data_IF_703335832518
#
_entry.id   IF_703335832518
#
_cell.length_a   1.000
_cell.length_b   1.000
_cell.length_c   1.000
_cell.angle_alpha   90.00
_cell.angle_beta   90.00
_cell.angle_gamma   90.00
#
_symmetry.space_group_name_H-M   'P 1'
#
loop_
_entity.id
_entity.type
_entity.pdbx_description
1 polymer ?
#
# COMPACT_ATOMS: atom_id res chain seq x y z
N UNK A 1 -26.66 -47.32 -19.48
CA UNK A 1 -26.14 -47.16 -18.05
C UNK A 1 -25.51 -46.05 -18.24
N UNK A 2 -25.53 -45.45 -17.47
CA UNK A 2 -25.15 -43.58 -17.17
C UNK A 2 -23.95 -44.17 -15.72
N UNK A 3 -23.33 -44.01 -15.30
CA UNK A 3 -22.43 -43.98 -13.80
C UNK A 3 -22.19 -42.58 -13.66
N UNK A 4 -22.71 -41.63 -12.81
CA UNK A 4 -22.21 -40.62 -11.91
C UNK A 4 -21.11 -41.08 -10.87
N UNK A 5 -20.09 -40.18 -11.99
CA UNK A 5 -19.10 -39.83 -11.00
C UNK A 5 -19.05 -38.07 -10.36
N UNK A 6 -19.75 -38.64 -9.20
CA UNK A 6 -19.86 -37.33 -8.51
C UNK A 6 -19.22 -36.89 -7.15
N UNK A 7 -18.02 -37.42 -6.85
CA UNK A 7 -17.46 -37.89 -5.32
C UNK A 7 -16.15 -36.95 -5.13
N UNK A 8 -16.08 -36.33 -5.80
CA UNK A 8 -14.40 -35.53 -5.38
C UNK A 8 -14.41 -34.44 -4.56
N UNK A 9 -15.47 -33.45 -5.09
CA UNK A 9 -16.01 -32.30 -4.58
C UNK A 9 -16.31 -32.00 -2.86
N UNK A 10 -16.78 -32.97 -2.39
CA UNK A 10 -17.60 -33.21 -1.38
C UNK A 10 -16.50 -33.70 -0.17
N UNK A 11 -15.75 -34.67 -0.51
CA UNK A 11 -14.26 -35.12 0.42
C UNK A 11 -13.52 -33.67 0.28
N UNK A 12 -13.01 -32.97 -0.38
CA UNK A 12 -11.84 -32.13 -0.16
C UNK A 12 -12.68 -30.77 0.09
N UNK A 13 -13.81 -30.71 0.60
CA UNK A 13 -14.61 -29.15 1.45
C UNK A 13 -14.38 -29.89 2.77
N UNK A 14 -14.61 -31.13 2.87
CA UNK A 14 -14.90 -31.87 4.57
C UNK A 14 -13.32 -31.80 5.13
N UNK A 15 -12.19 -31.94 3.92
CA UNK A 15 -10.70 -31.93 4.62
C UNK A 15 -10.34 -30.86 5.08
N UNK A 16 -10.85 -29.84 3.93
CA UNK A 16 -10.46 -28.34 4.39
C UNK A 16 -11.12 -27.18 5.41
N UNK A 17 -12.31 -27.98 5.88
CA UNK A 17 -12.80 -26.92 7.08
C UNK A 17 -12.66 -27.59 8.42
N UNK A 18 -12.08 -28.94 8.44
CA UNK A 18 -11.69 -29.67 9.54
C UNK A 18 -10.31 -28.96 9.99
N UNK A 19 -9.52 -29.17 8.76
CA UNK A 19 -7.93 -28.36 9.47
C UNK A 19 -8.44 -27.14 9.51
N UNK A 20 -9.34 -25.94 8.91
CA UNK A 20 -9.26 -24.50 9.11
C UNK A 20 -9.59 -24.29 10.89
N UNK A 21 -10.71 -25.19 11.25
CA UNK A 21 -11.52 -25.54 12.39
C UNK A 21 -10.36 -25.71 13.56
N UNK A 22 -9.19 -26.44 13.19
CA UNK A 22 -8.12 -27.21 13.95
C UNK A 22 -7.02 -26.07 14.37
N UNK A 23 -7.01 -24.74 13.00
CA UNK A 23 -6.09 -24.01 13.42
C UNK A 23 -6.55 -22.64 14.01
N UNK A 24 -8.46 -22.62 13.53
CA UNK A 24 -9.01 -21.70 14.77
C UNK A 24 -8.89 -22.39 16.14
N UNK A 25 -8.92 -23.33 16.76
CA UNK A 25 -8.38 -24.21 17.99
C UNK A 25 -6.94 -23.65 18.51
N UNK A 26 -6.34 -23.90 17.43
CA UNK A 26 -5.27 -23.40 18.26
C UNK A 26 -4.72 -22.48 17.99
N UNK A 27 -4.99 -21.45 17.04
CA UNK A 27 -4.80 -19.48 17.41
C UNK A 27 -5.38 -19.52 19.14
N UNK A 28 -6.78 -20.24 19.29
CA UNK A 28 -7.36 -19.58 20.74
C UNK A 28 -6.58 -20.27 21.33
N UNK A 29 -5.77 -21.14 21.57
CA UNK A 29 -4.62 -21.63 22.45
C UNK A 29 -3.58 -20.67 22.49
N UNK A 30 -2.94 -20.16 21.07
CA UNK A 30 -2.09 -19.00 21.58
C UNK A 30 -2.39 -17.84 22.25
N UNK A 31 -3.50 -17.28 22.25
CA UNK A 31 -4.54 -16.78 22.83
C UNK A 31 -4.43 -15.27 21.90
N UNK A 32 -3.47 -14.57 21.30
CA UNK A 32 -3.42 -13.47 20.68
C UNK A 32 -2.33 -14.02 19.67
N UNK A 33 -2.52 -12.53 18.47
CA UNK A 33 -1.61 -12.50 16.91
C UNK A 33 -1.28 -10.71 17.64
N UNK A 34 0.30 -11.04 17.07
CA UNK A 34 1.00 -9.43 17.13
C UNK A 34 1.08 -8.66 15.82
N UNK A 35 0.50 -7.75 15.73
CA UNK A 35 0.78 -7.28 14.00
C UNK A 35 1.16 -6.32 14.22
N UNK A 36 2.07 -5.99 13.55
CA UNK A 36 3.06 -4.78 13.48
C UNK A 36 2.55 -4.12 11.62
N UNK A 37 2.36 -2.65 11.96
CA UNK A 37 2.16 -2.02 10.54
C UNK A 37 2.14 -0.30 10.76
N UNK A 38 2.21 0.24 9.61
CA UNK A 38 1.93 1.31 10.00
C UNK A 38 0.66 2.35 10.80
N UNK A 39 0.60 3.32 11.50
CA UNK A 39 -0.37 3.80 12.04
C UNK A 39 -1.58 4.14 11.62
N UNK A 40 -2.81 3.22 11.95
CA UNK A 40 -3.99 3.11 10.72
C UNK A 40 -5.13 2.66 11.32
N UNK A 41 -6.02 4.08 11.06
CA UNK A 41 -7.89 4.06 11.55
C UNK A 41 -8.53 3.42 11.64
N UNK A 42 -8.30 2.41 10.34
CA UNK A 42 -9.26 0.97 9.56
C UNK A 42 -8.73 -0.54 10.72
N UNK A 43 -7.23 -0.10 11.04
CA UNK A 43 -7.13 -1.48 11.89
C UNK A 43 -7.25 -1.68 12.98
N UNK A 44 -7.38 -0.24 13.52
CA UNK A 44 -7.78 0.04 15.33
C UNK A 44 -8.84 0.26 15.49
N UNK A 45 -10.15 0.59 14.60
CA UNK A 45 -11.42 0.60 14.45
C UNK A 45 -12.03 -0.02 14.15
N UNK A 46 -11.79 -1.10 13.24
CA UNK A 46 -12.75 -1.49 12.61
C UNK A 46 -12.10 -3.32 12.97
N UNK A 47 -11.05 -3.60 11.97
CA UNK A 47 -10.00 -4.62 12.05
C UNK A 47 -10.23 -5.47 13.62
N UNK A 48 -9.68 -4.66 14.11
CA UNK A 48 -9.08 -4.93 15.49
C UNK A 48 -10.35 -6.01 16.48
N UNK A 49 -11.27 -4.53 16.34
CA UNK A 49 -12.64 -5.34 17.75
C UNK A 49 -13.16 -6.24 16.39
N UNK A 50 -13.48 -6.41 15.11
CA UNK A 50 -14.13 -7.26 14.45
C UNK A 50 -13.17 -8.72 14.62
N UNK A 51 -11.89 -8.59 14.27
CA UNK A 51 -11.46 -10.04 14.66
C UNK A 51 -11.77 -10.56 15.89
N UNK A 52 -11.49 -10.03 16.91
CA UNK A 52 -12.00 -10.52 18.98
C UNK A 52 -13.33 -10.94 18.35
N UNK A 53 -14.33 -9.69 17.91
CA UNK A 53 -15.46 -10.41 18.18
C UNK A 53 -15.71 -12.14 17.36
N UNK A 54 -15.46 -12.01 16.31
CA UNK A 54 -15.34 -13.51 15.42
C UNK A 54 -14.74 -14.58 16.20
N UNK A 55 -13.81 -14.06 16.61
CA UNK A 55 -12.25 -15.73 17.07
C UNK A 55 -11.96 -15.65 18.70
N UNK A 56 -12.73 -14.63 19.37
CA UNK A 56 -12.35 -14.11 20.79
C UNK A 56 -11.12 -14.23 21.10
N UNK A 57 -10.23 -14.21 19.62
CA UNK A 57 -8.53 -13.38 19.95
C UNK A 57 -8.21 -12.36 19.64
N UNK A 58 -7.64 -11.45 20.77
CA UNK A 58 -7.18 -10.10 20.72
C UNK A 58 -5.71 -9.93 19.59
N UNK A 59 -5.62 -9.18 19.04
CA UNK A 59 -4.92 -8.41 17.50
C UNK A 59 -4.13 -7.41 18.91
N UNK A 60 -3.00 -7.86 19.22
CA UNK A 60 -1.42 -6.40 19.92
C UNK A 60 -0.67 -5.65 18.45
N UNK A 61 -1.62 -4.93 18.58
CA UNK A 61 -0.94 -4.15 16.96
C UNK A 61 0.08 -2.66 17.67
N UNK A 62 1.34 -3.10 16.82
CA UNK A 62 2.07 -2.26 17.03
C UNK A 62 2.54 -1.33 15.74
N UNK A 63 1.89 -0.04 16.15
CA UNK A 63 1.48 1.24 15.10
C UNK A 63 3.13 2.02 15.28
N UNK A 64 4.00 1.85 14.31
CA UNK A 64 4.98 3.00 14.27
C UNK A 64 5.32 2.92 12.87
N UNK A 65 6.37 4.12 12.17
CA UNK A 65 6.52 4.43 10.91
C UNK A 65 7.80 3.08 10.85
N UNK A 66 7.69 2.74 9.51
CA UNK A 66 8.42 1.75 8.99
C UNK A 66 9.38 1.46 9.53
N UNK A 67 10.92 2.73 8.93
CA UNK A 67 11.85 2.78 9.85
C UNK A 67 11.57 2.33 11.36
N UNK A 68 10.80 2.85 12.09
CA UNK A 68 11.29 2.92 13.60
C UNK A 68 10.84 1.24 13.96
N UNK A 69 10.06 1.04 13.36
CA UNK A 69 9.13 -0.74 13.14
C UNK A 69 10.39 -1.39 12.94
N UNK A 70 11.16 -1.39 11.63
CA UNK A 70 12.28 -2.24 11.12
C UNK A 70 13.49 -1.90 12.51
N UNK A 71 13.73 -0.54 12.73
CA UNK A 71 15.25 -0.80 13.71
C UNK A 71 14.71 -1.72 14.88
N UNK A 72 13.59 -1.50 15.50
CA UNK A 72 13.34 -1.84 16.75
C UNK A 72 13.27 -4.11 16.66
N UNK A 73 12.81 -4.40 15.37
CA UNK A 73 12.62 -5.89 15.15
C UNK A 73 14.08 -5.74 14.55
N UNK A 74 15.13 -5.43 14.39
CA UNK A 74 16.68 -5.87 14.07
C UNK A 74 17.54 -5.65 15.40
N UNK A 75 16.80 -4.83 16.19
CA UNK A 75 17.45 -5.09 17.22
C UNK A 75 16.99 -6.27 18.29
N UNK A 76 15.81 -6.04 18.78
CA UNK A 76 15.06 -7.65 19.08
C UNK A 76 15.43 -8.78 18.92
N UNK A 77 15.60 -9.00 17.52
CA UNK A 77 16.61 -10.20 16.65
C UNK A 77 17.41 -10.26 16.86
N UNK A 78 18.46 -9.03 16.84
CA UNK A 78 19.89 -9.24 17.29
C UNK A 78 20.25 -10.10 18.77
N UNK A 79 19.04 -9.97 19.69
CA UNK A 79 18.99 -9.96 20.96
C UNK A 79 18.37 -11.84 21.21
N UNK A 80 17.88 -12.20 19.87
CA UNK A 80 17.15 -13.63 19.79
C UNK A 80 15.52 -13.16 20.12
N UNK A 81 15.22 -11.91 20.13
CA UNK A 81 13.93 -11.83 20.43
C UNK A 81 12.82 -11.93 19.38
N UNK A 82 11.68 -12.42 19.58
CA UNK A 82 10.55 -12.71 17.82
C UNK A 82 9.82 -11.89 18.66
N UNK A 83 8.96 -10.83 18.33
CA UNK A 83 7.90 -10.13 19.18
C UNK A 83 6.78 -9.95 18.02
N UNK A 84 7.08 -10.26 16.73
CA UNK A 84 6.02 -10.35 15.65
C UNK A 84 5.62 -11.52 15.24
N UNK A 85 4.48 -11.76 15.24
CA UNK A 85 3.59 -12.81 13.73
C UNK A 85 3.58 -12.27 12.43
N UNK A 86 2.84 -11.24 12.00
CA UNK A 86 2.39 -10.62 11.04
C UNK A 86 2.72 -8.90 10.78
N UNK A 87 3.36 -8.57 9.37
CA UNK A 87 3.59 -7.56 9.38
C UNK A 87 3.03 -6.96 8.14
N UNK A 88 2.08 -5.56 8.46
CA UNK A 88 1.28 -5.20 7.50
C UNK A 88 1.93 -3.81 6.96
N UNK A 89 3.38 -3.98 5.86
CA UNK A 89 4.06 -3.03 5.75
C UNK A 89 4.11 -2.83 4.43
N UNK A 90 4.68 -1.12 4.00
CA UNK A 90 4.60 -0.68 2.71
C UNK A 90 5.78 -1.34 1.86
N UNK A 91 5.45 -1.49 0.36
CA UNK A 91 6.44 -2.00 -0.67
C UNK A 91 7.83 -2.18 -0.22
N UNK A 92 8.27 -0.73 -0.32
CA UNK A 92 9.58 -0.54 0.34
C UNK A 92 10.37 -1.06 1.45
N UNK A 93 9.87 -1.41 3.13
CA UNK A 93 10.06 -2.29 3.92
C UNK A 93 10.24 -3.38 3.64
N UNK A 94 9.08 -4.28 2.82
CA UNK A 94 8.76 -5.76 2.56
C UNK A 94 9.96 -5.61 2.05
N UNK A 95 9.85 -5.00 0.64
CA UNK A 95 11.48 -6.16 -0.26
C UNK A 95 12.77 -5.86 0.49
N UNK A 96 13.45 -4.40 0.62
CA UNK A 96 14.18 -4.56 1.38
C UNK A 96 14.96 -4.37 2.58
N UNK A 97 13.97 -4.25 3.69
CA UNK A 97 14.18 -4.96 5.22
C UNK A 97 13.35 -6.58 5.40
N UNK A 98 12.36 -6.70 4.91
CA UNK A 98 11.82 -7.79 5.39
C UNK A 98 12.24 -9.23 5.19
N UNK A 99 12.24 -8.99 3.50
CA UNK A 99 12.57 -10.38 2.75
C UNK A 99 14.22 -10.33 2.50
N UNK A 100 14.46 -9.06 2.10
CA UNK A 100 15.77 -8.86 2.04
C UNK A 100 17.24 -9.42 3.28
N UNK A 101 16.26 -9.31 4.27
CA UNK A 101 17.19 -9.33 5.55
C UNK A 101 16.29 -10.95 5.91
N UNK A 102 15.32 -11.93 5.28
CA UNK A 102 14.96 -13.11 5.46
C UNK A 102 14.15 -13.16 6.96
N UNK A 103 13.85 -11.97 7.18
CA UNK A 103 13.21 -11.97 8.50
C UNK A 103 11.40 -12.44 8.20
N UNK A 104 10.87 -13.09 6.91
CA UNK A 104 9.62 -13.55 7.01
C UNK A 104 9.95 -14.87 6.57
N UNK A 105 8.75 -15.87 6.63
CA UNK A 105 8.45 -16.95 6.24
C UNK A 105 7.36 -17.10 4.90
N UNK A 106 7.37 -17.93 4.03
CA UNK A 106 6.28 -18.20 2.97
C UNK A 106 4.87 -18.27 3.77
N UNK A 107 3.85 -17.06 3.36
CA UNK A 107 2.96 -17.23 3.86
C UNK A 107 2.50 -18.08 2.45
N UNK A 108 2.24 -18.30 1.19
CA UNK A 108 1.07 -18.88 0.46
C UNK A 108 0.98 -20.04 0.83
N UNK A 109 1.75 -21.15 1.55
CA UNK A 109 0.91 -22.26 2.07
C UNK A 109 0.65 -22.42 3.16
N UNK A 110 0.65 -21.28 4.22
CA UNK A 110 -0.76 -20.93 5.21
C UNK A 110 -2.19 -20.51 4.79
N UNK A 111 -2.13 -20.05 3.38
CA UNK A 111 -2.99 -19.60 2.98
C UNK A 111 -4.40 -20.65 2.20
N UNK A 112 -5.01 -21.37 3.67
CA UNK A 112 -5.66 -22.70 3.58
C UNK A 112 -7.27 -22.29 3.35
N UNK A 113 -7.95 -20.94 3.91
CA UNK A 113 -9.31 -20.72 4.03
C UNK A 113 -10.03 -21.19 2.64
N UNK A 114 -11.21 -21.72 2.68
CA UNK A 114 -11.58 -21.89 1.18
C UNK A 114 -11.63 -20.55 0.12
N UNK A 115 -12.45 -19.84 0.76
CA UNK A 115 -12.54 -18.88 -0.02
C UNK A 115 -11.38 -17.97 -0.46
N UNK A 116 -10.35 -18.02 0.51
CA UNK A 116 -8.97 -17.43 0.22
C UNK A 116 -8.09 -18.27 -1.11
N UNK A 117 -8.32 -19.49 -0.66
CA UNK A 117 -7.73 -20.26 -1.89
C UNK A 117 -8.36 -20.38 -3.03
N UNK A 118 -9.31 -20.15 -3.35
CA UNK A 118 -10.38 -19.84 -4.44
C UNK A 118 -9.77 -19.03 -5.68
N UNK A 119 -9.44 -19.59 -6.16
CA UNK A 119 -8.43 -18.87 -7.22
C UNK A 119 -9.80 -17.94 -8.05
N UNK A 120 -10.66 -18.00 -8.33
CA UNK A 120 -11.62 -17.65 -8.93
C UNK A 120 -12.27 -16.36 -8.27
N UNK A 121 -11.84 -16.07 -6.79
CA UNK A 121 -11.79 -14.83 -5.97
C UNK A 121 -10.96 -14.19 -6.22
N UNK A 122 -10.06 -13.77 -7.07
CA UNK A 122 -9.25 -12.82 -7.17
C UNK A 122 -9.14 -12.50 -9.02
N UNK A 123 -8.98 -10.96 -9.14
CA UNK A 123 -8.88 -10.70 -10.40
C UNK A 123 -7.65 -11.05 -11.16
N UNK A 124 -6.39 -11.40 -11.04
CA UNK A 124 -5.75 -12.38 -11.88
C UNK A 124 -6.28 -13.43 -11.83
N UNK A 125 -7.05 -14.49 -11.35
CA UNK A 125 -7.29 -15.88 -11.23
C UNK A 125 -6.20 -16.39 -10.09
N UNK A 126 -5.20 -15.53 -9.50
CA UNK A 126 -4.42 -16.20 -8.48
C UNK A 126 -4.22 -15.24 -7.36
N UNK A 127 -3.89 -15.34 -6.15
CA UNK A 127 -3.65 -14.50 -5.09
C UNK A 127 -2.03 -13.87 -5.43
N UNK A 128 -2.05 -12.65 -5.57
CA UNK A 128 -1.01 -11.64 -6.35
C UNK A 128 -0.30 -11.72 -5.09
N UNK A 129 1.21 -12.04 -5.48
CA UNK A 129 2.18 -11.88 -4.99
C UNK A 129 3.13 -10.73 -5.52
N UNK A 130 3.80 -9.52 -4.63
CA UNK A 130 4.85 -9.20 -4.65
C UNK A 130 6.39 -9.64 -5.27
N UNK A 131 6.74 -10.53 -4.43
CA UNK A 131 8.28 -10.91 -4.38
C UNK A 131 8.38 -12.16 -5.49
N UNK A 132 9.90 -12.01 -6.10
CA UNK A 132 10.16 -12.95 -7.12
C UNK A 132 9.83 -14.89 -7.16
N UNK A 133 9.72 -15.26 -5.80
CA UNK A 133 8.98 -16.17 -5.35
C UNK A 133 7.94 -16.67 -5.58
N UNK A 134 6.82 -15.05 -5.80
CA UNK A 134 5.54 -15.72 -5.76
C UNK A 134 5.18 -16.62 -4.32
N UNK A 135 5.28 -16.16 -3.02
CA UNK A 135 5.26 -16.95 -1.66
C UNK A 135 5.21 -16.32 -0.62
N UNK A 136 6.04 -14.96 -0.68
CA UNK A 136 6.67 -14.40 0.88
C UNK A 136 5.11 -13.29 1.27
N UNK A 137 5.18 -12.31 0.00
CA UNK A 137 4.29 -10.69 0.18
C UNK A 137 3.18 -10.91 -0.98
N UNK A 138 2.17 -10.98 0.06
CA UNK A 138 1.10 -10.52 -0.37
C UNK A 138 0.31 -9.21 -1.07
N UNK A 139 0.40 -8.58 -2.19
CA UNK A 139 -0.62 -7.51 -3.08
C UNK A 139 -2.27 -7.95 -2.92
N UNK A 140 -3.20 -7.47 -1.51
CA UNK A 140 -4.22 -7.36 -2.20
C UNK A 140 -4.88 -6.46 -2.32
N UNK A 141 -4.18 -5.19 -2.70
CA UNK A 141 -4.68 -4.03 -3.35
C UNK A 141 -4.03 -3.83 -4.69
N UNK A 142 -4.92 -3.18 -5.92
CA UNK A 142 -4.90 -2.43 -6.86
C UNK A 142 -5.03 -0.99 -7.20
N UNK A 143 -5.37 0.00 -6.64
CA UNK A 143 -5.31 0.95 -6.67
C UNK A 143 -4.51 2.06 -7.72
N UNK A 144 -5.42 2.62 -8.71
CA UNK A 144 -4.46 3.87 -9.68
C UNK A 144 -4.26 5.03 -7.93
N UNK A 145 -2.87 4.75 -8.21
CA UNK A 145 -2.53 6.17 -7.35
C UNK A 145 -2.51 7.73 -7.63
N UNK A 146 -2.64 8.63 -6.87
CA UNK A 146 -2.86 10.01 -7.00
C UNK A 146 -1.54 10.46 -7.44
N UNK A 147 -1.12 11.29 -8.54
CA UNK A 147 0.08 11.94 -8.88
C UNK A 147 0.22 13.05 -8.33
N UNK A 148 -0.85 13.89 -8.21
CA UNK A 148 -0.60 14.87 -7.79
C UNK A 148 -2.06 15.58 -7.51
N UNK A 149 -1.94 16.61 -6.30
CA UNK A 149 -3.51 17.38 -6.13
C UNK A 149 -3.28 18.99 -6.80
N UNK A 150 -4.25 19.24 -7.26
CA UNK A 150 -4.71 20.98 -6.96
C UNK A 150 -5.59 21.41 -6.40
N UNK A 151 -5.46 22.59 -6.07
CA UNK A 151 -6.93 23.45 -5.67
C UNK A 151 -7.45 24.10 -6.50
N UNK A 152 -8.62 24.12 -6.82
CA UNK A 152 -9.27 24.36 -8.03
C UNK A 152 -9.90 25.74 -8.03
N UNK A 153 -9.65 26.24 -6.74
CA UNK A 153 -10.28 27.92 -7.00
C UNK A 153 -8.82 28.73 -7.39
N UNK A 154 -7.76 28.20 -7.60
CA UNK A 154 -6.08 28.21 -8.31
C UNK A 154 -5.68 28.03 -9.24
N UNK A 155 -5.91 27.09 -9.69
CA UNK A 155 -5.88 25.73 -10.76
C UNK A 155 -6.82 25.20 -11.44
N UNK A 156 -6.76 25.61 -12.51
CA UNK A 156 -8.06 25.25 -13.60
C UNK A 156 -7.77 23.90 -14.02
N UNK A 157 -8.31 22.97 -13.98
CA UNK A 157 -7.97 21.63 -14.53
C UNK A 157 -7.12 21.24 -15.83
N UNK A 158 -7.78 22.09 -16.92
CA UNK A 158 -7.16 22.30 -18.10
C UNK A 158 -5.91 22.94 -17.91
N UNK A 159 -4.96 23.65 -17.17
CA UNK A 159 -4.57 23.89 -17.19
C UNK A 159 -2.98 22.49 -16.17
N UNK A 160 -3.42 21.36 -16.25
CA UNK A 160 -2.38 20.52 -15.78
C UNK A 160 -2.78 19.46 -16.71
N UNK A 161 -2.74 19.50 -17.62
CA UNK A 161 -2.78 17.83 -18.43
C UNK A 161 -1.46 17.24 -18.99
N UNK A 162 -0.36 17.98 -18.78
CA UNK A 162 1.09 17.18 -18.84
C UNK A 162 2.00 17.95 -17.68
N UNK A 163 2.79 16.91 -17.23
CA UNK A 163 3.79 17.30 -16.28
C UNK A 163 4.83 18.25 -16.77
N UNK A 164 4.75 19.12 -18.10
CA UNK A 164 5.47 20.24 -18.50
C UNK A 164 4.64 21.41 -18.27
N UNK A 165 3.20 21.29 -17.44
CA UNK A 165 2.09 22.47 -17.40
C UNK A 165 3.19 22.37 -15.95
N UNK A 166 3.39 22.32 -15.00
CA UNK A 166 4.05 22.07 -13.41
C UNK A 166 5.02 23.28 -14.25
N UNK A 167 5.99 23.05 -15.17
CA UNK A 167 7.13 24.13 -15.62
C UNK A 167 6.85 26.02 -15.69
N UNK A 168 5.13 25.69 -15.72
CA UNK A 168 5.04 27.12 -16.36
C UNK A 168 5.28 28.12 -15.05
N UNK A 169 5.91 29.52 -15.66
CA UNK A 169 5.94 30.69 -14.80
C UNK A 169 5.08 31.15 -13.68
N UNK A 170 4.00 30.80 -14.03
CA UNK A 170 2.92 31.62 -13.08
C UNK A 170 3.01 30.75 -11.97
N UNK A 171 3.20 29.03 -11.78
CA UNK A 171 3.69 28.29 -10.49
C UNK A 171 4.73 28.32 -9.99
N UNK A 172 5.92 29.40 -10.19
CA UNK A 172 7.34 29.31 -9.62
C UNK A 172 6.45 29.45 -8.32
N UNK A 173 7.32 28.87 -6.93
CA UNK A 173 7.19 28.85 -5.78
C UNK A 173 5.76 28.64 -5.36
N UNK A 174 4.57 27.80 -6.40
CA UNK A 174 3.45 27.75 -5.59
C UNK A 174 2.98 26.57 -5.85
N UNK A 175 4.20 25.60 -5.89
CA UNK A 175 4.40 23.54 -5.80
C UNK A 175 5.25 23.53 -4.52
N UNK A 176 4.08 22.87 -4.10
CA UNK A 176 4.93 21.67 -2.44
C UNK A 176 4.78 20.62 -2.70
N UNK A 177 5.90 20.43 -2.09
CA UNK A 177 6.60 18.60 -2.22
C UNK A 177 7.22 18.34 -0.59
N UNK A 178 6.83 16.84 0.02
CA UNK A 178 7.17 16.03 1.40
C UNK A 178 9.14 16.25 0.67
N UNK A 179 9.68 16.76 1.32
CA UNK A 179 11.51 16.83 0.73
C UNK A 179 11.92 15.68 0.15
N UNK A 180 12.20 15.42 -0.76
CA UNK A 180 12.63 14.95 -1.43
C UNK A 180 13.95 13.94 -1.51
N UNK A 181 14.64 14.47 -0.89
CA UNK A 181 15.97 14.55 0.09
C UNK A 181 16.10 13.36 1.36
N UNK A 182 14.78 13.14 1.50
CA UNK A 182 14.69 12.08 2.26
C UNK A 182 13.36 11.31 2.01
N UNK A 183 13.61 10.09 2.86
CA UNK A 183 12.58 8.78 2.52
C UNK A 183 11.17 8.96 3.03
N UNK A 184 10.58 8.79 1.87
CA UNK A 184 9.07 9.55 1.94
C UNK A 184 8.47 9.21 0.39
N UNK A 185 7.30 10.23 0.69
CA UNK A 185 6.78 10.42 -0.39
C UNK A 185 6.90 11.32 -1.88
N UNK A 186 7.61 12.81 -1.41
CA UNK A 186 8.47 12.96 -1.92
C UNK A 186 9.75 12.39 -2.89
N UNK A 187 10.45 11.43 -2.15
CA UNK A 187 11.35 10.86 -3.09
C UNK A 187 11.25 9.96 -3.76
N UNK A 188 9.60 9.32 -3.45
CA UNK A 188 9.16 8.62 -4.31
C UNK A 188 8.27 9.49 -5.59
N UNK A 189 7.72 10.45 -5.23
CA UNK A 189 7.48 11.02 -6.59
C UNK A 189 9.03 11.53 -7.40
N UNK A 190 9.69 12.31 -7.23
CA UNK A 190 10.93 12.83 -7.48
C UNK A 190 11.49 11.76 -8.67
N UNK A 191 11.80 10.42 -7.99
CA UNK A 191 12.26 9.26 -8.19
C UNK A 191 11.53 8.96 -10.14
N UNK A 192 9.87 9.70 -9.51
CA UNK A 192 9.28 9.08 -10.42
C UNK A 192 9.03 9.53 -11.50
N UNK A 193 9.01 11.33 -11.01
CA UNK A 193 9.52 12.36 -12.48
C UNK A 193 10.77 12.25 -12.85
N UNK A 194 11.96 11.68 -12.41
CA UNK A 194 12.84 11.48 -13.01
C UNK A 194 13.18 10.41 -14.03
N UNK A 195 12.68 9.46 -13.73
CA UNK A 195 12.23 8.18 -14.07
C UNK A 195 11.49 8.31 -15.89
N UNK A 196 10.16 8.78 -15.59
CA UNK A 196 9.46 9.18 -16.69
C UNK A 196 10.17 10.65 -17.76
N UNK A 197 10.25 11.72 -17.03
CA UNK A 197 11.05 12.85 -17.70
C UNK A 197 12.50 13.20 -17.63
N UNK A 198 13.47 13.13 -16.99
CA UNK A 198 14.88 12.58 -16.82
C UNK A 198 14.93 14.20 -15.88
N UNK A 199 16.51 14.01 -15.65
CA UNK A 199 16.92 14.96 -15.36
C UNK A 199 16.10 16.43 -15.48
N UNK A 200 16.30 17.03 -16.58
CA UNK A 200 16.30 18.00 -16.70
C UNK A 200 15.09 18.72 -16.54
N UNK A 201 13.89 17.73 -16.52
CA UNK A 201 12.64 18.21 -16.21
C UNK A 201 12.45 18.13 -14.25
N UNK A 202 13.71 17.21 -13.74
CA UNK A 202 13.46 17.07 -11.93
C UNK A 202 14.32 18.74 -11.65
N UNK A 203 15.26 18.82 -12.58
CA UNK A 203 16.32 20.36 -12.31
C UNK A 203 15.25 21.51 -12.27
N UNK A 204 14.87 21.67 -13.79
CA UNK A 204 13.38 22.20 -13.68
C UNK A 204 12.66 22.30 -12.59
N UNK A 205 11.94 21.49 -12.31
CA UNK A 205 10.61 21.13 -11.50
C UNK A 205 11.19 21.86 -10.05
N UNK A 206 12.33 21.17 -9.13
CA UNK A 206 12.64 21.28 -7.83
C UNK A 206 13.42 22.48 -7.85
N UNK A 207 14.09 22.43 -8.83
CA UNK A 207 15.14 24.09 -8.67
C UNK A 207 14.82 25.44 -9.01
N UNK A 208 14.44 25.41 -10.31
CA UNK A 208 13.99 26.32 -11.34
C UNK A 208 12.58 26.41 -10.64
N UNK A 209 11.40 26.09 -10.55
CA UNK A 209 10.16 26.41 -10.30
C UNK A 209 10.44 26.83 -8.69
N UNK A 210 11.26 26.79 -7.78
CA UNK A 210 11.48 27.06 -6.49
C UNK A 210 10.49 26.39 -6.03
N UNK A 211 10.44 24.88 -6.30
CA UNK A 211 9.09 23.84 -5.42
C UNK A 211 9.26 23.88 -3.83
N UNK A 212 8.39 24.31 -2.90
CA UNK A 212 8.70 24.47 -1.56
C UNK A 212 8.40 23.13 -0.92
N UNK A 213 9.46 22.70 -0.33
CA UNK A 213 9.73 21.46 0.84
C UNK A 213 9.69 21.54 2.09
N UNK A 214 8.94 20.65 2.56
CA UNK A 214 8.51 20.68 3.94
C UNK A 214 8.89 19.07 4.56
N UNK A 215 8.84 18.78 5.29
CA UNK A 215 8.64 17.25 6.24
C UNK A 215 7.27 17.32 7.43
N UNK A 216 6.50 18.57 6.48
CA UNK A 216 5.49 18.37 7.81
C UNK A 216 4.21 17.82 7.08
N UNK A 217 3.71 16.67 6.69
CA UNK A 217 2.41 16.22 5.98
C UNK A 217 1.50 16.76 6.12
N UNK A 218 1.02 17.58 7.39
CA UNK A 218 -0.82 18.58 7.44
C UNK A 218 -0.06 19.84 6.88
N UNK A 219 0.62 20.45 7.33
CA UNK A 219 1.14 21.74 6.87
C UNK A 219 1.41 21.52 5.92
N UNK A 220 1.51 20.76 4.45
CA UNK A 220 1.45 20.74 2.59
C UNK A 220 -0.07 20.29 2.68
N UNK A 221 -0.76 19.77 3.59
CA UNK A 221 -2.49 19.32 3.09
C UNK A 221 -3.13 20.96 3.18
N UNK A 222 -2.57 21.77 4.35
CA UNK A 222 -3.17 23.07 4.82
C UNK A 222 -2.95 24.37 3.48
N UNK A 223 -1.89 23.86 3.32
CA UNK A 223 -1.47 25.00 2.25
C UNK A 223 -2.08 24.75 0.57
N UNK A 224 -2.18 23.44 0.62
CA UNK A 224 -2.76 22.79 -0.44
C UNK A 224 -4.53 23.49 -0.22
N UNK A 225 -5.30 23.20 0.91
CA UNK A 225 -6.90 23.57 1.04
C UNK A 225 -6.97 24.98 0.74
N UNK A 226 -5.91 25.84 1.36
CA UNK A 226 -5.99 27.49 1.61
C UNK A 226 -5.49 27.97 0.35
N UNK A 227 -5.21 26.66 -0.70
CA UNK A 227 -4.31 27.74 -2.20
C UNK A 227 -3.09 28.38 -1.89
N UNK A 228 -2.45 28.58 -1.17
CA UNK A 228 -1.28 28.98 -0.61
C UNK A 228 -0.36 28.01 -1.18
N UNK A 229 0.01 26.80 -1.03
CA UNK A 229 0.61 25.93 -1.94
C UNK A 229 -0.30 25.15 -3.10
N UNK A 230 -0.74 25.79 -4.19
CA UNK A 230 -2.30 25.07 -4.57
C UNK A 230 -2.14 24.04 -5.52
N UNK A 231 -0.52 23.29 -5.82
CA UNK A 231 -0.12 22.32 -6.40
C UNK A 231 1.12 21.75 -4.75
N UNK A 232 0.03 19.97 -5.31
CA UNK A 232 0.87 19.05 -4.18
C UNK A 232 1.17 18.18 -5.00
N UNK A 233 2.32 18.31 -4.92
CA UNK A 233 3.14 16.70 -5.73
C UNK A 233 3.26 15.48 -5.04
N UNK A 234 3.40 15.13 -3.57
CA UNK A 234 3.46 14.38 -2.52
C UNK A 234 2.58 14.66 -1.34
N UNK A 235 1.47 14.98 -1.64
CA UNK A 235 0.41 15.06 -0.68
C UNK A 235 -0.28 13.56 -0.43
N UNK A 236 -1.25 12.83 0.92
CA UNK A 236 -1.59 11.76 0.88
C UNK A 236 -2.67 11.88 0.70
N UNK A 237 -3.12 10.85 0.34
CA UNK A 237 -4.68 10.75 0.12
C UNK A 237 -5.18 10.72 1.63
N UNK A 238 -5.12 9.89 2.27
CA UNK A 238 -5.21 10.04 3.43
C UNK A 238 -4.92 11.09 4.58
N UNK A 239 -4.80 12.14 3.92
CA UNK A 239 -4.85 13.71 4.62
C UNK A 239 -5.38 14.44 3.91
N UNK A 240 -5.62 14.26 2.35
CA UNK A 240 -6.21 15.38 1.87
C UNK A 240 -7.58 14.98 2.00
N UNK A 241 -8.05 13.81 1.99
CA UNK A 241 -9.86 13.45 1.18
C UNK A 241 -10.66 13.81 2.25
N UNK A 242 -10.25 13.86 3.75
CA UNK A 242 -11.44 14.39 4.88
C UNK A 242 -11.24 15.98 4.54
N UNK A 243 -10.44 16.30 3.73
CA UNK A 243 -10.70 18.25 3.39
C UNK A 243 -11.50 18.23 2.01
N UNK A 244 -11.43 16.99 1.41
CA UNK A 244 -12.12 17.29 0.33
C UNK A 244 -13.70 17.01 0.84
N UNK A 245 -13.90 16.18 1.89
CA UNK A 245 -15.21 15.86 2.14
C UNK A 245 -15.52 16.81 2.76
N UNK A 246 -14.93 17.56 3.81
CA UNK A 246 -15.00 19.09 4.23
C UNK A 246 -15.69 20.43 3.42
N UNK A 247 -15.60 19.85 2.35
CA UNK A 247 -15.20 21.18 0.83
C UNK A 247 -15.08 21.52 0.51
N UNK A 248 -13.42 21.57 0.35
CA UNK A 248 -12.25 22.00 0.04
C UNK A 248 -12.27 21.84 -1.33
N UNK A 249 -11.99 22.76 -2.41
CA UNK A 249 -11.99 22.38 -3.72
C UNK A 249 -10.73 21.77 -4.13
N UNK A 250 -10.45 20.82 -3.77
CA UNK A 250 -9.31 20.44 -4.32
C UNK A 250 -9.80 18.69 -4.83
N UNK A 251 -8.83 18.63 -6.18
CA UNK A 251 -9.10 17.67 -7.30
C UNK A 251 -7.68 16.87 -7.40
N UNK A 252 -8.17 15.48 -7.76
CA UNK A 252 -6.94 14.55 -7.48
C UNK A 252 -6.61 14.11 -8.72
N UNK A 253 -5.67 13.81 -9.49
CA UNK A 253 -4.82 13.95 -10.62
C UNK A 253 -4.13 12.43 -10.29
N UNK A 254 -4.69 11.61 -11.84
CA UNK A 254 -4.46 10.48 -11.26
C UNK A 254 -3.36 10.37 -12.59
N UNK A 255 -2.83 10.70 -13.63
CA UNK A 255 -2.49 10.54 -14.85
C UNK A 255 -2.28 11.94 -15.27
N UNK A 256 -1.19 11.99 -16.32
CA UNK A 256 -0.66 13.26 -16.86
C UNK A 256 -0.82 12.73 -18.43
N UNK A 257 -0.53 13.42 -19.33
CA UNK A 257 -0.81 13.18 -20.97
C UNK A 257 1.15 12.53 -21.02
N UNK A 258 1.94 12.96 -20.74
CA UNK A 258 3.23 12.53 -20.78
C UNK A 258 3.78 11.84 -19.41
N UNK A 259 3.08 11.50 -18.45
CA UNK A 259 3.18 10.72 -17.33
C UNK A 259 1.77 9.22 -16.93
N UNK A 260 1.89 8.40 -17.68
CA UNK A 260 1.10 7.14 -16.62
C UNK A 260 0.69 7.17 -15.26
N UNK A 261 -0.84 7.03 -15.40
CA UNK A 261 -0.84 6.71 -14.20
C UNK A 261 -0.42 4.92 -13.13
N UNK A 262 -0.02 4.89 -12.40
CA UNK A 262 0.50 4.26 -11.22
C UNK A 262 -0.36 2.80 -10.39
N UNK A 263 -0.02 1.96 -10.72
CA UNK A 263 -0.80 1.41 -9.52
C UNK A 263 -0.31 1.06 -8.40
N UNK A 264 -0.63 1.06 -7.32
CA UNK A 264 -0.41 1.49 -6.09
C UNK A 264 -0.90 -0.03 -5.08
N UNK A 265 0.28 -0.84 -4.63
CA UNK A 265 -0.56 -2.02 -3.51
C UNK A 265 -0.84 -1.32 -2.31
N UNK A 266 -0.93 -0.43 -2.20
CA UNK A 266 -1.58 0.18 -0.78
C UNK A 266 -2.64 -0.50 -0.27
N UNK A 267 -3.29 -0.36 1.10
CA UNK A 267 -2.05 0.39 2.36
C UNK A 267 -1.53 -0.54 2.59
N UNK A 268 -1.07 -1.59 2.24
CA UNK A 268 -0.09 -2.81 2.84
C UNK A 268 0.09 -3.74 1.91
N UNK A 269 1.20 -4.63 2.13
CA UNK A 269 1.28 -5.88 1.52
C UNK A 269 1.84 -7.12 2.98
N UNK A 270 1.18 -7.85 2.51
CA UNK A 270 0.60 -9.16 3.56
C UNK A 270 2.18 -9.57 4.06
N UNK A 271 2.78 -10.06 5.20
CA UNK A 271 3.63 -10.79 5.27
C UNK A 271 3.61 -11.43 6.61
N UNK A 272 4.37 -13.05 6.72
CA UNK A 272 4.30 -13.51 8.58
C UNK A 272 6.22 -13.51 8.65
N UNK A 273 5.82 -13.32 10.15
CA UNK A 273 7.38 -12.77 10.42
C UNK A 273 8.42 -14.62 10.49
N UNK A 274 8.99 -14.88 10.42
CA UNK A 274 9.80 -15.59 10.78
C UNK A 274 9.89 -15.87 12.39
N UNK A 275 10.09 -17.43 12.63
CA UNK A 275 10.17 -17.92 14.32
C UNK A 275 8.73 -16.73 14.84
N UNK A 276 7.52 -16.45 14.44
CA UNK A 276 6.49 -15.47 14.85
C UNK A 276 5.82 -16.78 15.85
N UNK A 277 5.97 -16.22 17.06
CA UNK A 277 5.55 -16.34 18.41
C UNK A 277 4.56 -17.15 18.40
N UNK A 278 3.04 -16.91 17.70
CA UNK A 278 1.92 -17.27 17.42
C UNK A 278 1.83 -17.50 15.96
N UNK A 279 2.04 -18.95 15.86
CA UNK A 279 2.51 -18.58 14.83
C UNK A 279 0.69 -19.46 14.36
N UNK A 280 0.13 -20.06 14.54
CA UNK A 280 -1.48 -20.75 14.50
C UNK A 280 -2.32 -19.06 14.14
N UNK A 281 -2.38 -18.42 15.37
CA UNK A 281 -3.15 -16.73 15.10
C UNK A 281 -2.10 -16.01 14.08
N UNK A 282 -1.37 -16.58 13.55
CA UNK A 282 -0.60 -15.72 12.21
C UNK A 282 -1.35 -16.16 11.15
N UNK A 283 -1.17 -17.39 10.87
CA UNK A 283 -1.79 -17.93 10.16
C UNK A 283 -3.40 -17.52 9.92
N UNK A 284 -4.45 -17.85 10.98
CA UNK A 284 -5.86 -17.76 11.62
C UNK A 284 -5.88 -15.77 10.94
N UNK A 285 -5.23 -15.29 11.64
CA UNK A 285 -5.20 -13.93 10.85
C UNK A 285 -4.93 -13.63 9.40
N UNK A 286 -3.76 -14.21 8.91
CA UNK A 286 -3.65 -13.91 7.74
C UNK A 286 -4.93 -14.55 6.51
N UNK A 287 -5.44 -15.67 6.88
CA UNK A 287 -6.36 -15.88 5.98
C UNK A 287 -7.71 -15.03 6.22
N UNK A 288 -8.47 -14.88 7.53
CA UNK A 288 -9.03 -13.55 7.49
C UNK A 288 -9.12 -12.26 6.92
N UNK A 289 -7.55 -11.75 7.17
CA UNK A 289 -7.79 -10.33 6.82
C UNK A 289 -7.54 -10.59 5.07
N UNK A 290 -7.70 -11.43 4.71
CA UNK A 290 -7.73 -11.66 2.92
C UNK A 290 -8.68 -12.43 2.66
N UNK A 291 -10.25 -12.59 3.63
CA UNK A 291 -10.99 -13.17 3.29
C UNK A 291 -12.21 -11.89 2.57
N UNK A 292 -13.40 -11.92 2.39
CA UNK A 292 -14.30 -10.94 1.92
C UNK A 292 -14.35 -10.33 2.92
N UNK A 293 -14.69 -11.04 3.98
CA UNK A 293 -14.62 -9.57 4.94
C UNK A 293 -13.87 -8.85 5.44
N UNK A 294 -13.09 -9.74 6.05
CA UNK A 294 -11.53 -8.50 6.55
C UNK A 294 -11.21 -7.81 5.75
N UNK A 295 -10.94 -8.59 4.29
CA UNK A 295 -10.34 -6.86 3.05
C UNK A 295 -11.31 -6.20 2.52
N UNK A 296 -12.57 -6.74 2.73
CA UNK A 296 -13.65 -5.99 2.57
C UNK A 296 -14.18 -4.47 3.61
N UNK A 297 -13.61 -4.70 4.77
CA UNK A 297 -13.44 -3.55 5.26
C UNK A 297 -12.57 -2.79 5.80
N UNK A 298 -11.13 -3.38 4.98
CA UNK A 298 -10.11 -2.46 4.78
C UNK A 298 -10.04 -1.66 3.30
N UNK A 299 -11.27 -2.00 2.24
CA UNK A 299 -11.13 -1.95 0.97
C UNK A 299 -12.35 -0.89 1.21
N UNK A 300 -13.32 -0.85 2.08
CA UNK A 300 -14.03 0.37 2.05
C UNK A 300 -13.78 1.36 3.44
N UNK A 301 -12.73 1.35 4.04
CA UNK A 301 -11.97 2.10 4.82
C UNK A 301 -10.94 3.25 4.53
N UNK A 302 -10.63 2.09 3.57
CA UNK A 302 -9.12 3.25 2.63
C UNK A 302 -9.59 3.75 1.59
N UNK A 303 -10.72 3.16 1.22
CA UNK A 303 -11.18 3.48 -0.06
C UNK A 303 -10.16 3.43 -0.88
N UNK A 304 -9.68 2.08 -0.90
CA UNK A 304 -8.82 1.34 -1.84
C UNK A 304 -9.56 -0.31 -3.21
N UNK A 305 -9.35 0.00 -3.91
CA UNK A 305 -9.05 -1.17 -4.76
C UNK A 305 -8.73 -3.01 -4.60
N UNK A 306 -9.87 -3.63 -4.07
CA UNK A 306 -9.58 -5.01 -3.68
C UNK A 306 -9.05 -5.62 -5.24
N UNK A 307 -8.04 -6.53 -4.63
CA UNK A 307 -7.77 -7.86 -5.73
C UNK A 307 -8.81 -9.10 -5.85
N UNK A 308 -9.41 -8.92 -4.88
CA UNK A 308 -10.90 -9.99 -4.76
C UNK A 308 -11.94 -9.37 -5.61
N UNK A 309 -12.57 -10.67 -6.43
CA UNK A 309 -13.59 -9.78 -7.44
C UNK A 309 -15.07 -9.98 -6.70
N UNK A 310 -15.13 -10.52 -5.52
CA UNK A 310 -16.34 -10.57 -5.19
C UNK A 310 -16.31 -9.47 -3.70
N UNK A 311 -15.39 -8.36 -3.04
CA UNK A 311 -15.57 -6.84 -3.04
C UNK A 311 -16.45 -5.79 -4.01
N UNK A 312 -17.48 -5.73 -3.27
CA UNK A 312 -17.97 -4.16 -3.92
C UNK A 312 -16.93 -2.82 -4.07
N UNK A 313 -16.77 -2.34 -4.91
CA UNK A 313 -16.06 -1.32 -5.11
C UNK A 313 -16.44 -0.20 -5.02
N UNK A 314 -17.52 -0.13 -4.06
CA UNK A 314 -18.47 1.03 -3.30
C UNK A 314 -17.40 2.03 -2.85
N UNK A 315 -18.31 3.58 -3.11
CA UNK A 315 -17.36 4.84 -1.91
C UNK A 315 -15.87 4.90 -2.62
N UNK A 316 -15.46 4.28 -3.67
CA UNK A 316 -13.91 5.37 -3.91
C UNK A 316 -14.37 5.87 -5.06
N UNK A 317 -12.70 7.12 -5.01
CA UNK A 317 -13.11 8.28 -6.10
C UNK A 317 -12.62 7.12 -7.73
N UNK A 318 -13.66 7.59 -8.66
CA UNK A 318 -13.27 6.61 -10.07
C UNK A 318 -12.21 6.71 -10.32
N UNK A 319 -11.41 7.66 -10.39
CA UNK A 319 -9.46 7.95 -10.68
C UNK A 319 -9.19 6.15 -9.76
N UNK A 320 -9.01 5.91 -8.94
CA UNK A 320 -8.38 5.12 -8.04
C UNK A 320 -8.78 3.69 -8.62
N UNK A 321 -9.97 3.62 -9.54
CA UNK A 321 -10.39 2.12 -10.33
C UNK A 321 -9.73 1.94 -11.30
N UNK A 322 -8.70 0.42 -11.74
CA UNK A 322 -7.81 0.79 -12.83
C UNK A 322 -8.95 0.45 -13.80
N UNK A 323 -8.72 1.29 -15.03
CA UNK A 323 -9.64 1.43 -16.56
C UNK A 323 -8.82 -0.02 -17.14
N UNK A 324 -9.94 -0.87 -17.57
CA UNK A 324 -9.21 -2.30 -18.60
C UNK A 324 -8.80 -1.78 -19.62
N UNK A 325 -8.06 -2.23 -20.18
CA UNK A 325 -7.07 -2.59 -21.54
C UNK A 325 -5.98 -0.88 -21.24
N UNK A 326 -6.13 -0.21 -20.06
CA UNK A 326 -4.83 0.63 -19.68
C UNK A 326 -3.51 0.28 -19.16
N UNK A 327 -2.35 0.86 -19.73
CA UNK A 327 -0.99 -0.10 -19.28
C UNK A 327 -0.69 1.19 -18.04
N UNK A 328 -0.83 0.37 -16.89
CA UNK A 328 -0.10 1.26 -15.38
C UNK A 328 1.04 1.13 -15.90
N UNK A 329 1.97 2.19 -14.95
CA UNK A 329 3.07 2.26 -14.19
C UNK A 329 2.88 1.16 -12.92
N UNK A 330 3.51 0.20 -12.63
CA UNK A 330 3.49 -0.73 -11.42
C UNK A 330 4.56 -0.05 -10.55
N UNK A 331 4.07 0.38 -9.47
CA UNK A 331 4.92 1.16 -8.37
C UNK A 331 4.94 0.05 -7.55
N UNK A 332 4.80 -0.84 -7.49
CA UNK A 332 4.80 -1.92 -6.66
C UNK A 332 5.59 -3.40 -7.13
N UNK A 333 6.11 -3.02 -8.66
CA UNK A 333 6.89 -4.08 -9.14
C UNK A 333 8.66 -4.56 -8.30
N UNK A 334 8.49 -5.70 -8.03
CA UNK A 334 9.53 -5.83 -7.29
C UNK A 334 11.32 -5.35 -7.45
N UNK A 335 11.19 -5.24 -8.98
CA UNK A 335 12.66 -4.70 -9.38
C UNK A 335 12.67 -3.39 -9.44
N UNK A 336 11.67 -2.90 -9.63
CA UNK A 336 11.48 -0.98 -9.19
C UNK A 336 11.79 -0.70 -7.93
N UNK A 337 11.14 -1.50 -7.38
CA UNK A 337 11.33 -1.32 -5.52
C UNK A 337 12.93 -1.47 -5.23
N UNK A 338 13.57 -2.66 -5.57
CA UNK A 338 14.47 -2.87 -5.36
C UNK A 338 15.60 -2.07 -5.62
N UNK A 339 15.57 -1.92 -6.86
CA UNK A 339 16.73 -1.41 -7.59
C UNK A 339 16.23 0.06 -8.28
N UNK A 340 15.42 -0.11 -8.96
CA UNK A 340 14.88 0.79 -9.64
C UNK A 340 14.75 2.33 -9.14
N UNK A 341 13.78 2.33 -7.99
CA UNK A 341 13.41 3.68 -7.38
C UNK A 341 14.17 4.18 -6.51
N UNK A 342 15.57 3.03 -6.11
CA UNK A 342 16.77 3.56 -5.33
C UNK A 342 17.64 4.11 -5.92
N UNK A 343 17.91 3.94 -7.37
CA UNK A 343 18.62 4.52 -8.21
C UNK A 343 18.13 5.85 -8.57
N UNK A 344 17.24 6.29 -8.96
CA UNK A 344 16.26 7.02 -8.93
C UNK A 344 16.32 7.98 -8.05
N UNK A 345 16.55 7.66 -6.56
CA UNK A 345 16.13 8.34 -5.67
C UNK A 345 17.42 9.07 -5.52
N UNK A 346 18.65 8.43 -5.89
CA UNK A 346 20.14 9.06 -5.57
C UNK A 346 20.26 9.80 -6.53
N UNK A 347 19.89 9.49 -7.92
CA UNK A 347 20.04 10.81 -9.35
C UNK A 347 19.02 11.89 -9.03
N UNK A 348 18.31 11.93 -8.18
CA UNK A 348 17.36 13.10 -7.74
C UNK A 348 17.83 13.68 -6.79
N UNK A 349 18.49 12.91 -5.34
CA UNK A 349 19.60 13.90 -4.36
C UNK A 349 20.73 14.27 -5.15
N UNK A 350 21.53 13.53 -6.30
CA UNK A 350 22.62 14.52 -6.74
C UNK A 350 22.05 15.79 -7.78
N UNK A 351 21.03 15.40 -8.41
CA UNK A 351 20.38 17.00 -8.94
C UNK A 351 20.30 17.62 -7.70
N UNK A 352 19.61 17.35 -6.71
CA UNK A 352 19.10 18.46 -5.57
C UNK A 352 20.39 19.08 -4.88
N UNK A 353 21.68 18.72 -4.64
CA UNK A 353 22.46 18.57 -3.96
C UNK A 353 23.51 19.56 -4.89
N UNK A 354 22.98 19.89 -6.65
CA UNK A 354 23.88 20.96 -7.11
C UNK A 354 25.39 19.93 -7.29
N UNK A 355 25.33 18.32 -7.60
CA UNK A 355 26.62 17.86 -7.86
C UNK A 355 26.38 17.18 -9.47
#
# INVERSE_FOLDING_TARGET
MALLWSAPILAQSRTSDKEWNTIIEWAKKEGKVVVAGSPDPVMRNEIIPKFKERYGIPIEFIAGRSSEISARIKTERGSGIYSVDVYLSGPDTTATTLYGEKMIDPVKPLLIMPEVADATKWKLGKIWFADPEERFAVRAFSSVATLLFINTDQVKPEEMRSAQDLLNAKWRGKISTEDPTTTGSGANSAARFYHDLGEDFVRKLYIEQKTVRTRERRQMSDWLARGTQPICLSCREDDVRPLIKEGFKILEIFELADIPGSINGSPWMLTIANRAPNPKAAQLFANWILSKEGLGIYARGYGSVSMRTDIEETNLNPGNIPKKGVKYFDDTDWKWIVTGRQEYREKVWQVLKGK
#
